data_IF_710709448608
#
_entry.id   IF_710709448608
#
_cell.length_a   1.000
_cell.length_b   1.000
_cell.length_c   1.000
_cell.angle_alpha   90.00
_cell.angle_beta   90.00
_cell.angle_gamma   90.00
#
_symmetry.space_group_name_H-M   'P 1'
#
loop_
_entity.id
_entity.type
_entity.pdbx_description
1 polymer ?
#
# COMPACT_ATOMS: atom_id res chain seq x y z
N UNK A 1 -15.84 7.29 -25.26
CA UNK A 1 -14.56 7.55 -24.40
C UNK A 1 -15.49 7.26 -23.09
N UNK A 2 -15.38 6.36 -22.80
CA UNK A 2 -15.87 6.05 -21.63
C UNK A 2 -15.20 5.82 -20.32
N UNK A 3 -15.45 7.20 -19.34
CA UNK A 3 -14.83 6.98 -18.07
C UNK A 3 -15.11 5.89 -17.26
N UNK A 4 -14.25 4.90 -16.64
CA UNK A 4 -14.48 4.52 -15.67
C UNK A 4 -13.94 4.52 -14.03
N UNK A 5 -14.93 4.88 -13.51
CA UNK A 5 -15.11 5.31 -12.50
C UNK A 5 -14.45 4.25 -11.33
N UNK A 6 -12.68 4.48 -10.74
CA UNK A 6 -12.33 3.69 -10.37
C UNK A 6 -11.96 4.39 -9.08
N UNK A 7 -12.66 4.32 -7.97
CA UNK A 7 -12.24 4.59 -6.46
C UNK A 7 -11.32 4.09 -6.03
N UNK A 8 -10.21 4.82 -6.00
CA UNK A 8 -8.89 4.63 -5.44
C UNK A 8 -9.23 4.34 -4.15
N UNK A 9 -8.45 3.76 -3.53
CA UNK A 9 -7.69 3.95 -2.22
C UNK A 9 -6.48 3.85 -1.95
N UNK A 10 -5.72 4.46 -3.03
CA UNK A 10 -4.41 5.02 -3.16
C UNK A 10 -4.29 6.04 -3.36
N UNK A 11 -4.54 7.22 -2.08
CA UNK A 11 -4.19 8.57 -2.27
C UNK A 11 -5.01 9.17 -0.31
N UNK A 12 -3.86 8.91 0.05
CA UNK A 12 -3.72 9.77 1.23
C UNK A 12 -1.98 10.47 1.27
N UNK A 13 -1.88 11.37 0.68
CA UNK A 13 -0.50 12.59 1.02
C UNK A 13 -1.33 13.71 1.78
N UNK A 14 -0.06 13.98 2.83
CA UNK A 14 -0.08 15.04 3.74
C UNK A 14 -0.95 15.28 4.51
N UNK A 15 -0.52 16.51 5.51
CA UNK A 15 0.48 16.73 5.80
C UNK A 15 0.38 17.72 6.79
N UNK A 16 1.52 17.77 8.11
CA UNK A 16 1.45 18.79 8.56
C UNK A 16 0.71 19.19 9.96
N UNK A 17 1.13 19.51 10.89
CA UNK A 17 0.37 20.11 12.18
C UNK A 17 0.11 21.40 11.83
N UNK A 18 -0.59 22.18 12.20
CA UNK A 18 -1.40 23.48 12.71
C UNK A 18 -2.14 23.23 13.99
N UNK A 19 -1.27 24.35 14.68
CA UNK A 19 -1.73 24.46 16.06
C UNK A 19 -2.70 25.75 15.86
N UNK A 20 -3.63 25.75 16.11
CA UNK A 20 -4.66 26.82 16.39
C UNK A 20 -5.79 26.33 17.49
N UNK A 21 -5.45 27.86 18.33
CA UNK A 21 -6.08 28.02 19.49
C UNK A 21 -7.56 28.23 19.84
N UNK A 22 -7.83 27.35 20.88
CA UNK A 22 -8.83 27.65 21.85
C UNK A 22 -10.35 28.39 21.76
N UNK A 23 -11.17 27.34 21.33
CA UNK A 23 -12.76 27.81 21.92
C UNK A 23 -13.38 26.76 22.63
N UNK A 24 -13.75 27.12 23.36
CA UNK A 24 -14.06 25.75 24.68
C UNK A 24 -15.31 25.55 24.29
N UNK A 25 -15.87 24.56 23.47
CA UNK A 25 -17.65 24.24 23.24
C UNK A 25 -17.46 22.45 23.86
N UNK A 26 -18.74 23.09 24.72
CA UNK A 26 -18.61 21.34 25.91
C UNK A 26 -19.67 20.90 25.08
N UNK A 27 -19.49 20.04 24.14
CA UNK A 27 -20.01 19.02 23.43
C UNK A 27 -19.46 17.65 24.38
N UNK A 28 -20.10 16.78 25.22
CA UNK A 28 -19.49 15.58 25.53
C UNK A 28 -20.01 14.84 24.63
N UNK A 29 -18.97 14.54 23.63
CA UNK A 29 -18.37 13.45 22.75
C UNK A 29 -18.75 11.91 22.87
N UNK A 30 -19.58 11.51 22.45
CA UNK A 30 -19.98 9.68 22.66
C UNK A 30 -18.68 9.13 22.92
N UNK A 31 -18.09 8.62 23.97
CA UNK A 31 -17.12 7.73 24.51
C UNK A 31 -16.54 7.01 22.57
N UNK A 32 -15.41 7.12 22.10
CA UNK A 32 -15.47 6.57 20.98
C UNK A 32 -15.26 5.04 21.44
N UNK A 33 -16.41 4.53 20.82
CA UNK A 33 -16.10 2.59 21.11
C UNK A 33 -15.57 2.14 20.53
N UNK A 34 -14.20 1.28 21.62
CA UNK A 34 -13.14 0.86 21.58
C UNK A 34 -13.83 -0.42 20.94
N UNK A 35 -14.13 -0.66 19.50
CA UNK A 35 -14.31 -1.77 18.57
C UNK A 35 -12.91 -3.16 19.01
N UNK A 36 -13.17 -4.18 20.04
CA UNK A 36 -12.17 -4.90 20.57
C UNK A 36 -12.54 -6.03 19.31
N UNK A 37 -11.24 -5.41 18.27
CA UNK A 37 -11.23 -6.82 17.98
C UNK A 37 -10.66 -8.20 17.58
N UNK A 38 -11.25 -8.98 17.49
CA UNK A 38 -10.46 -10.72 17.94
C UNK A 38 -9.83 -10.22 16.35
N UNK A 39 -8.11 -11.50 17.00
CA UNK A 39 -7.45 -11.24 15.90
C UNK A 39 -7.64 -12.33 15.14
N UNK A 40 -8.69 -12.91 14.83
CA UNK A 40 -9.29 -14.00 13.29
C UNK A 40 -9.55 -12.97 12.56
N UNK A 41 -10.77 -11.59 13.18
CA UNK A 41 -10.97 -10.99 12.40
C UNK A 41 -9.87 -10.04 11.59
N UNK A 42 -9.01 -9.63 12.85
CA UNK A 42 -7.81 -8.97 11.76
C UNK A 42 -7.56 -9.32 10.84
N UNK A 43 -6.52 -10.58 11.23
CA UNK A 43 -6.01 -11.90 9.66
C UNK A 43 -7.18 -11.65 8.12
N UNK A 44 -8.35 -12.00 9.14
CA UNK A 44 -9.29 -11.86 7.99
C UNK A 44 -9.60 -10.67 7.12
N UNK A 45 -9.75 -9.44 7.64
CA UNK A 45 -9.78 -8.24 7.21
C UNK A 45 -8.12 -7.60 6.45
N UNK A 46 -7.26 -8.43 7.35
CA UNK A 46 -6.20 -7.75 6.44
C UNK A 46 -5.86 -8.58 5.45
N UNK A 47 -6.22 -9.85 4.94
CA UNK A 47 -6.32 -10.59 4.49
C UNK A 47 -7.31 -10.07 2.56
N UNK A 48 -8.58 -9.57 3.40
CA UNK A 48 -9.03 -8.72 1.87
C UNK A 48 -8.42 -7.78 1.74
N UNK A 49 -8.14 -6.92 2.19
CA UNK A 49 -7.14 -5.62 2.22
C UNK A 49 -5.91 -5.29 1.09
N UNK A 50 -5.30 -6.67 1.89
CA UNK A 50 -3.75 -6.96 0.75
C UNK A 50 -4.23 -7.76 -0.64
N UNK A 51 -4.99 -8.36 -0.86
CA UNK A 51 -5.74 -8.54 -1.77
C UNK A 51 -6.32 -7.50 -2.88
N UNK A 52 -6.72 -6.18 -1.86
CA UNK A 52 -7.25 -5.33 -3.80
C UNK A 52 -5.84 -4.37 -3.31
N UNK A 53 -5.11 -4.38 -2.50
CA UNK A 53 -3.57 -3.68 -2.67
C UNK A 53 -3.23 -4.80 -4.16
N UNK A 54 -3.21 -5.83 -3.90
CA UNK A 54 -2.48 -6.44 -4.93
C UNK A 54 -3.26 -6.27 -6.44
N UNK A 55 -4.61 -6.66 -6.40
CA UNK A 55 -5.69 -6.01 -7.55
C UNK A 55 -5.22 -4.19 -8.21
N UNK A 56 -5.17 -4.01 -7.67
CA UNK A 56 -4.35 -2.18 -7.81
C UNK A 56 -3.28 -2.69 -8.49
N UNK A 57 -2.23 -2.89 -8.07
CA UNK A 57 -0.76 -3.09 -8.39
C UNK A 57 -1.10 -4.12 -9.51
N UNK A 58 -1.80 -5.25 -9.51
CA UNK A 58 -1.79 -5.54 -10.83
C UNK A 58 -2.54 -4.54 -12.08
N UNK A 59 -3.42 -3.64 -11.40
CA UNK A 59 -3.84 -2.66 -12.93
C UNK A 59 -3.34 -1.55 -12.76
N UNK A 60 -2.19 -1.29 -12.25
CA UNK A 60 -0.74 -0.87 -12.49
C UNK A 60 -0.30 -1.20 -13.28
N UNK A 61 0.22 -2.30 -13.52
CA UNK A 61 1.05 -2.89 -14.10
C UNK A 61 0.43 -3.73 -15.67
N UNK A 62 -0.25 -3.38 -15.52
CA UNK A 62 -1.52 -4.14 -17.25
C UNK A 62 -1.12 -3.56 -18.36
N UNK A 63 -0.25 -2.22 -18.24
CA UNK A 63 -0.33 -1.54 -19.62
C UNK A 63 1.74 -1.78 -20.10
N UNK A 64 2.30 -2.08 -18.43
CA UNK A 64 3.57 -1.75 -19.14
C UNK A 64 4.20 -2.87 -19.73
N UNK A 65 4.79 -2.40 -20.76
CA UNK A 65 5.31 -3.31 -21.75
C UNK A 65 6.65 -4.18 -21.05
N UNK A 66 6.56 -5.60 -21.53
CA UNK A 66 7.73 -6.15 -21.41
C UNK A 66 9.32 -5.95 -21.41
N UNK A 67 9.72 -4.83 -22.16
CA UNK A 67 11.04 -4.41 -22.55
C UNK A 67 11.18 -2.84 -21.17
N UNK A 68 9.64 -2.76 -20.43
CA UNK A 68 9.53 -1.59 -19.39
C UNK A 68 9.88 -1.95 -18.26
N UNK A 69 9.50 -3.51 -17.95
CA UNK A 69 9.63 -4.40 -16.82
C UNK A 69 10.80 -4.34 -15.58
N UNK A 70 11.98 -3.98 -16.60
CA UNK A 70 13.13 -3.74 -15.96
C UNK A 70 13.64 -2.24 -15.50
N UNK A 71 12.88 -1.24 -16.28
CA UNK A 71 12.64 -0.02 -16.01
C UNK A 71 12.58 0.52 -14.71
N UNK A 72 13.80 0.56 -13.62
CA UNK A 72 12.96 1.21 -12.27
C UNK A 72 12.38 2.39 -12.09
N UNK A 73 12.88 3.28 -13.48
CA UNK A 73 11.97 4.54 -13.55
C UNK A 73 10.59 4.55 -13.72
N UNK A 74 10.14 2.58 -14.33
CA UNK A 74 8.88 3.00 -14.73
C UNK A 74 8.33 2.17 -13.63
N UNK A 75 8.64 1.46 -12.97
CA UNK A 75 7.88 0.09 -12.17
C UNK A 75 8.27 0.72 -10.72
N UNK A 76 8.79 1.38 -10.33
CA UNK A 76 9.31 2.12 -8.81
C UNK A 76 7.65 2.44 -8.26
N UNK A 77 7.42 3.51 -8.97
CA UNK A 77 5.73 3.80 -8.33
C UNK A 77 4.83 2.50 -8.21
N UNK A 78 4.43 2.04 -9.22
CA UNK A 78 3.41 0.95 -8.93
C UNK A 78 4.03 0.05 -8.00
N UNK A 79 5.46 -0.19 -7.64
CA UNK A 79 5.63 -1.45 -6.35
C UNK A 79 5.83 -0.51 -5.12
N UNK A 80 6.31 0.74 -5.25
CA UNK A 80 6.55 1.75 -3.60
C UNK A 80 4.92 1.57 -3.33
N UNK A 81 3.36 2.34 -4.35
CA UNK A 81 2.26 1.66 -3.92
C UNK A 81 1.87 0.34 -3.53
N UNK A 82 2.32 -0.38 -3.74
CA UNK A 82 2.11 -1.74 -3.41
C UNK A 82 2.56 -2.14 -1.86
N UNK A 83 3.94 -1.97 -1.70
CA UNK A 83 4.76 -2.31 -0.44
C UNK A 83 3.85 -1.14 0.78
N UNK A 84 3.37 0.19 0.27
CA UNK A 84 3.10 1.53 1.15
C UNK A 84 2.00 0.52 1.24
N UNK A 85 0.94 -0.21 0.55
CA UNK A 85 -0.43 0.01 0.72
C UNK A 85 -0.45 -1.60 1.71
N UNK A 86 0.92 -2.33 1.69
CA UNK A 86 0.79 -3.26 2.82
C UNK A 86 1.24 -2.97 4.00
N UNK A 87 1.78 -2.28 4.02
CA UNK A 87 2.58 -1.16 5.83
C UNK A 87 1.78 -1.01 6.32
N UNK A 88 0.60 0.06 5.40
CA UNK A 88 0.15 1.10 6.02
C UNK A 88 -1.12 0.34 6.80
N UNK A 89 -1.99 -0.73 6.20
CA UNK A 89 -2.99 -1.88 6.76
C UNK A 89 -2.15 -2.35 7.94
N UNK A 90 -0.85 -2.93 7.55
CA UNK A 90 -0.39 -3.97 8.99
C UNK A 90 -0.73 -2.58 10.22
N UNK A 91 -0.21 -1.50 9.71
CA UNK A 91 0.27 -0.63 10.97
C UNK A 91 -1.32 -0.11 11.62
N UNK A 92 -2.45 0.28 11.04
CA UNK A 92 -3.91 0.34 10.78
C UNK A 92 -4.53 -0.45 12.24
N UNK A 93 -3.91 -1.47 11.71
CA UNK A 93 -4.61 -3.11 12.04
C UNK A 93 -4.05 -3.53 13.31
N UNK A 94 -2.48 -2.79 13.84
CA UNK A 94 -1.54 -3.49 14.38
C UNK A 94 -1.49 -5.19 14.30
N UNK A 95 -1.39 -5.17 13.40
CA UNK A 95 -0.96 -6.62 12.84
C UNK A 95 0.66 -6.97 12.65
N UNK A 96 1.70 -6.06 12.66
CA UNK A 96 2.90 -6.39 12.45
C UNK A 96 3.21 -6.65 11.16
N UNK A 97 4.50 -5.92 10.92
CA UNK A 97 5.22 -5.57 9.80
C UNK A 97 7.00 -5.80 9.74
N UNK A 98 7.47 -6.36 8.98
CA UNK A 98 6.78 -7.35 7.65
C UNK A 98 6.15 -8.74 8.32
N UNK A 99 5.46 -9.11 7.56
CA UNK A 99 4.32 -10.36 7.73
C UNK A 99 4.45 -11.54 6.27
N UNK A 100 4.09 -12.72 6.77
CA UNK A 100 4.17 -13.74 5.88
C UNK A 100 3.17 -13.05 4.26
N UNK A 101 2.04 -12.66 4.87
CA UNK A 101 1.25 -12.34 3.72
C UNK A 101 2.12 -11.41 2.98
N UNK A 102 2.30 -10.08 3.23
CA UNK A 102 3.42 -8.63 2.62
C UNK A 102 4.42 -9.55 1.82
N UNK A 103 5.14 -10.50 2.66
CA UNK A 103 6.17 -11.10 1.90
C UNK A 103 6.01 -12.36 0.66
N UNK A 104 4.81 -13.04 0.69
CA UNK A 104 4.27 -13.46 -0.40
C UNK A 104 4.00 -12.31 -1.55
N UNK A 105 3.40 -11.47 -1.79
CA UNK A 105 3.02 -10.42 -2.42
C UNK A 105 4.28 -9.68 -2.99
N UNK A 106 5.19 -9.38 -1.98
CA UNK A 106 6.28 -9.03 -2.60
C UNK A 106 7.14 -10.21 -3.55
N UNK A 107 7.33 -11.35 -3.21
CA UNK A 107 7.73 -11.91 -3.92
C UNK A 107 7.12 -12.55 -5.34
N UNK A 108 5.83 -12.41 -4.97
CA UNK A 108 4.94 -12.73 -6.05
C UNK A 108 5.14 -11.67 -7.17
N UNK A 109 5.21 -10.42 -6.97
CA UNK A 109 5.30 -9.60 -8.14
C UNK A 109 6.84 -9.47 -8.47
N UNK A 110 7.70 -9.95 -7.70
CA UNK A 110 9.36 -10.59 -8.13
C UNK A 110 9.25 -11.28 -8.99
N UNK A 111 8.87 -12.84 -8.90
CA UNK A 111 8.40 -13.68 -9.73
C UNK A 111 7.55 -13.24 -11.23
N UNK A 112 6.50 -12.33 -10.52
CA UNK A 112 5.57 -12.20 -12.32
C UNK A 112 6.13 -11.40 -13.22
N UNK A 113 6.46 -10.20 -12.48
CA UNK A 113 6.99 -8.92 -13.32
C UNK A 113 8.53 -9.00 -13.86
N UNK A 114 9.74 -9.57 -12.52
CA UNK A 114 10.65 -9.03 -12.54
C UNK A 114 11.72 -9.93 -12.45
N UNK A 115 11.32 -11.17 -12.86
CA UNK A 115 12.31 -12.63 -12.60
C UNK A 115 13.37 -12.03 -13.65
N UNK A 116 12.93 -11.65 -14.75
CA UNK A 116 14.13 -11.42 -16.03
C UNK A 116 14.66 -10.21 -16.31
N UNK A 117 14.60 -9.65 -15.24
CA UNK A 117 15.70 -8.43 -15.32
C UNK A 117 17.01 -8.74 -14.25
N UNK A 118 17.89 -8.55 -15.24
CA UNK A 118 19.43 -8.12 -14.92
C UNK A 118 19.70 -7.04 -13.58
N UNK A 119 20.21 -7.58 -12.43
CA UNK A 119 20.90 -6.21 -11.72
C UNK A 119 22.23 -5.57 -12.17
N UNK A 120 21.66 -4.38 -13.44
CA UNK A 120 22.50 -3.82 -13.46
C UNK A 120 23.55 -3.06 -12.20
N UNK A 121 24.41 -3.45 -11.72
CA UNK A 121 25.18 -2.73 -10.69
C UNK A 121 25.40 -1.41 -11.28
N UNK A 122 25.09 -0.70 -10.23
CA UNK A 122 24.95 0.71 -10.66
C UNK A 122 26.70 0.90 -9.35
N UNK A 123 27.53 1.11 -10.31
CA UNK A 123 28.98 0.89 -9.95
C UNK A 123 29.13 2.45 -9.64
N UNK A 124 28.81 3.12 -8.22
CA UNK A 124 29.01 4.24 -7.74
C UNK A 124 30.30 4.37 -7.69
N UNK A 125 31.18 4.89 -9.07
CA UNK A 125 32.45 5.56 -8.89
C UNK A 125 32.36 6.81 -8.46
N UNK A 126 33.16 7.27 -7.36
CA UNK A 126 33.61 8.37 -6.79
C UNK A 126 34.45 9.37 -7.39
#
# INVERSE_FOLDING_TARGET
LAAVLGTGLCHMSHAGAREETFAQDTRTSPPTAVVNWTAQLVEETYTNITQQCWEFFVGLMRNVSVSELCEWKVISRPYSLLQACLEDWADRLHYGYPNVLAEQYIFQSHHRYFHNCTLEHQVYFD
#
